data_IF_075383865675
#
_entry.id   IF_075383865675
#
_cell.length_a   1.000
_cell.length_b   1.000
_cell.length_c   1.000
_cell.angle_alpha   90.00
_cell.angle_beta   90.00
_cell.angle_gamma   90.00
#
_symmetry.space_group_name_H-M   'P 1'
#
loop_
_entity.id
_entity.type
_entity.pdbx_description
1 polymer ?
#
# COMPACT_ATOMS: atom_id res chain seq x y z
N UNK A 1 -6.81 2.73 -10.90
CA UNK A 1 -5.40 3.51 -11.09
C UNK A 1 -4.95 3.67 -10.07
N UNK A 2 -3.69 4.04 -9.57
CA UNK A 2 -3.73 4.85 -8.77
C UNK A 2 -4.46 6.12 -8.11
N UNK A 3 -4.34 7.16 -8.95
CA UNK A 3 -4.68 8.76 -9.05
C UNK A 3 -6.42 8.45 -8.26
N UNK A 4 -6.96 7.53 -9.23
CA UNK A 4 -8.48 7.40 -8.43
C UNK A 4 -8.64 7.27 -7.29
N UNK A 5 -7.65 5.68 -6.96
CA UNK A 5 -8.07 5.72 -5.40
C UNK A 5 -7.59 7.04 -4.71
N UNK A 6 -6.54 7.41 -4.45
CA UNK A 6 -6.52 8.78 -4.15
C UNK A 6 -7.19 9.74 -4.26
N UNK A 7 -8.10 9.96 -5.54
CA UNK A 7 -9.07 10.82 -5.48
C UNK A 7 -9.97 10.76 -4.63
N UNK A 8 -10.98 9.31 -4.80
CA UNK A 8 -11.81 8.43 -4.07
C UNK A 8 -11.65 8.68 -2.52
N UNK A 9 -10.71 8.27 -1.68
CA UNK A 9 -9.96 8.49 -0.74
C UNK A 9 -9.77 9.86 -0.31
N UNK A 10 -9.62 10.67 -0.70
CA UNK A 10 -9.84 12.26 -0.70
C UNK A 10 -11.38 13.08 -0.86
N UNK A 11 -11.82 12.59 -1.60
CA UNK A 11 -13.15 12.99 -1.69
C UNK A 11 -13.90 12.46 -0.79
N UNK A 12 -14.04 11.12 -0.02
CA UNK A 12 -14.64 10.85 1.24
C UNK A 12 -14.39 11.63 2.61
N UNK A 13 -13.55 12.35 2.31
CA UNK A 13 -13.52 13.31 3.42
C UNK A 13 -14.56 14.82 3.71
N UNK A 14 -15.34 15.16 2.22
CA UNK A 14 -15.80 16.19 2.00
C UNK A 14 -15.64 18.03 1.92
N UNK A 15 -14.04 17.37 2.43
CA UNK A 15 -13.50 18.95 2.20
C UNK A 15 -13.97 19.50 0.55
N UNK A 16 -14.00 20.76 0.86
CA UNK A 16 -14.37 21.85 -0.18
C UNK A 16 -12.90 22.08 -1.30
N UNK A 17 -11.73 22.19 -0.48
CA UNK A 17 -10.41 22.67 -0.44
C UNK A 17 -9.46 21.31 -0.16
N UNK A 18 -8.08 21.45 -0.39
CA UNK A 18 -7.19 20.09 0.37
C UNK A 18 -5.62 20.50 0.37
N UNK A 19 -5.48 20.45 1.34
CA UNK A 19 -3.91 21.02 1.21
C UNK A 19 -2.89 20.35 0.45
N UNK A 20 -2.06 20.28 -0.54
CA UNK A 20 -1.45 19.76 -1.28
C UNK A 20 -0.27 18.42 -0.61
N UNK A 21 0.01 18.89 0.24
CA UNK A 21 0.60 18.27 1.30
C UNK A 21 -0.30 16.92 1.70
N UNK A 22 -1.39 17.53 2.03
CA UNK A 22 -2.48 15.47 2.43
C UNK A 22 -2.78 15.14 0.88
N UNK A 23 -2.40 15.76 -0.13
CA UNK A 23 -2.64 14.62 -1.49
C UNK A 23 -1.51 14.05 -1.06
N UNK A 24 -0.34 14.49 -1.11
CA UNK A 24 0.95 13.72 -1.31
C UNK A 24 1.29 12.87 0.21
N UNK A 25 0.87 12.96 1.23
CA UNK A 25 0.49 11.60 2.24
C UNK A 25 -0.55 10.88 1.75
N UNK A 26 -1.73 10.99 1.42
CA UNK A 26 -2.75 10.17 0.53
C UNK A 26 -2.19 9.41 -0.62
N UNK A 27 -1.49 9.79 -1.19
CA UNK A 27 -0.80 8.76 -2.06
C UNK A 27 0.04 7.35 -1.70
N UNK A 28 0.78 7.76 -0.42
CA UNK A 28 1.81 6.65 0.44
C UNK A 28 1.23 5.45 0.34
N UNK A 29 -0.18 5.36 0.70
CA UNK A 29 -0.64 4.06 1.08
C UNK A 29 -0.77 3.17 0.16
N UNK A 30 -1.50 3.97 -1.19
CA UNK A 30 -2.17 2.98 -2.44
C UNK A 30 -0.64 2.87 -3.30
N UNK A 31 0.21 3.74 -3.01
CA UNK A 31 1.62 4.42 -3.77
C UNK A 31 2.58 2.75 -3.33
N UNK A 32 2.50 2.61 -1.93
CA UNK A 32 3.20 1.58 -1.37
C UNK A 32 2.67 -0.22 -1.75
N UNK A 33 1.76 -0.48 -1.94
CA UNK A 33 0.87 -1.49 -3.12
C UNK A 33 1.14 -1.98 -4.20
N UNK A 34 1.41 -0.73 -4.57
CA UNK A 34 1.72 -0.62 -6.59
C UNK A 34 2.80 -0.87 -6.82
N UNK A 35 4.20 -0.01 -6.17
CA UNK A 35 5.35 0.06 -6.28
C UNK A 35 6.53 0.62 -5.04
N UNK A 36 6.98 -0.76 -4.24
CA UNK A 36 7.89 -0.07 -3.37
C UNK A 36 8.89 0.36 -3.15
N UNK A 37 9.67 0.91 -4.46
CA UNK A 37 10.77 1.65 -4.56
C UNK A 37 10.45 3.25 -5.16
N UNK A 38 9.04 3.27 -5.97
CA UNK A 38 8.66 4.69 -5.58
C UNK A 38 7.98 5.02 -4.44
N UNK A 39 7.41 4.35 -3.76
CA UNK A 39 7.02 4.40 -2.24
C UNK A 39 8.34 5.21 -1.45
N UNK A 40 9.45 4.61 -1.98
CA UNK A 40 10.61 4.56 -0.94
C UNK A 40 11.05 6.14 -1.41
N UNK A 41 10.68 6.42 -2.25
CA UNK A 41 11.30 8.22 -3.06
C UNK A 41 10.29 9.21 -2.54
N UNK A 42 9.25 8.90 -2.52
CA UNK A 42 8.26 9.43 -2.10
C UNK A 42 8.46 9.52 -0.40
N UNK A 43 8.12 8.74 0.27
CA UNK A 43 8.28 8.33 1.61
C UNK A 43 9.49 9.30 1.91
N UNK A 44 10.84 8.78 1.76
CA UNK A 44 11.79 9.79 2.21
C UNK A 44 11.62 11.39 2.01
N UNK A 45 10.62 12.13 1.26
CA UNK A 45 10.40 13.45 1.30
C UNK A 45 9.45 13.56 2.32
N UNK A 46 8.49 12.55 2.36
CA UNK A 46 6.86 13.77 3.22
C UNK A 46 6.98 13.21 4.16
N UNK A 47 7.69 11.75 4.85
CA UNK A 47 8.14 11.52 6.22
C UNK A 47 9.42 11.91 6.37
N UNK A 48 9.97 12.81 5.78
CA UNK A 48 11.38 13.17 6.17
C UNK A 48 12.47 12.41 6.87
N UNK A 49 12.89 11.21 5.98
CA UNK A 49 14.25 10.57 6.53
C UNK A 49 15.50 11.82 6.41
N UNK A 50 16.40 11.50 7.21
CA UNK A 50 16.92 11.95 7.34
C UNK A 50 18.52 10.72 7.61
N UNK A 51 18.35 9.70 7.76
CA UNK A 51 19.31 8.94 8.49
C UNK A 51 19.18 7.76 7.14
N UNK A 52 20.17 6.77 6.84
CA UNK A 52 19.81 5.56 6.75
C UNK A 52 19.30 5.05 7.34
N UNK A 53 19.08 4.46 8.67
CA UNK A 53 18.19 3.91 9.80
C UNK A 53 16.74 4.02 9.30
N UNK A 54 16.00 5.48 9.07
CA UNK A 54 14.87 5.31 8.37
C UNK A 54 14.63 4.87 6.91
N UNK A 55 15.42 4.54 6.25
CA UNK A 55 15.47 3.80 5.05
C UNK A 55 15.25 2.20 5.67
N UNK A 56 16.02 1.84 6.18
CA UNK A 56 15.86 0.50 6.82
C UNK A 56 14.96 0.08 7.42
N UNK A 57 14.48 1.36 8.07
CA UNK A 57 12.91 0.73 8.88
C UNK A 57 12.10 0.82 8.03
N UNK A 58 11.87 1.36 7.01
CA UNK A 58 11.08 1.70 5.92
C UNK A 58 11.19 0.52 5.48
N UNK A 59 12.16 -0.08 4.72
CA UNK A 59 12.36 -1.12 3.82
C UNK A 59 11.79 -2.78 5.22
N UNK A 60 12.22 -2.68 6.15
CA UNK A 60 11.84 -3.53 7.00
C UNK A 60 10.35 -3.84 6.75
N UNK A 61 9.61 -2.97 7.28
CA UNK A 61 8.08 -2.75 6.87
C UNK A 61 7.60 -3.08 5.76
N UNK A 62 8.39 -2.72 4.52
CA UNK A 62 7.82 -3.54 3.34
C UNK A 62 7.56 -4.72 3.10
N UNK A 63 9.34 -5.16 3.68
CA UNK A 63 9.49 -7.16 3.86
C UNK A 63 8.42 -7.62 4.72
N UNK A 64 7.65 -7.32 5.71
CA UNK A 64 7.19 -7.95 6.75
C UNK A 64 5.73 -7.90 5.72
N UNK A 65 4.92 -6.51 5.50
CA UNK A 65 3.98 -6.33 4.72
C UNK A 65 3.65 -7.41 3.72
N UNK A 66 5.02 -7.39 2.75
CA UNK A 66 5.25 -8.68 1.28
C UNK A 66 5.07 -10.06 1.76
N UNK A 67 5.25 -10.49 2.89
CA UNK A 67 5.15 -11.27 3.79
C UNK A 67 4.16 -12.02 4.08
N UNK A 68 3.13 -11.01 4.72
CA UNK A 68 1.58 -10.68 5.01
C UNK A 68 1.08 -11.04 4.07
N UNK A 69 1.20 -10.66 2.76
CA UNK A 69 0.49 -10.82 1.99
C UNK A 69 0.95 -11.90 0.92
N UNK A 70 1.46 -12.64 1.00
CA UNK A 70 2.41 -14.17 0.63
C UNK A 70 1.65 -14.72 1.12
N UNK A 71 1.21 -15.11 2.88
CA UNK A 71 1.00 -15.80 3.62
C UNK A 71 -1.11 -15.73 3.49
N UNK A 72 -1.31 -14.85 3.39
CA UNK A 72 -2.91 -14.34 2.54
C UNK A 72 -2.97 -15.28 1.82
N UNK A 73 -2.67 -15.13 0.27
CA UNK A 73 -2.51 -15.57 -0.61
C UNK A 73 -2.80 -17.50 -0.95
N UNK A 74 -1.78 -17.71 -0.14
CA UNK A 74 -1.55 -18.98 0.14
C UNK A 74 -2.65 -19.51 1.06
N UNK A 75 -3.04 -18.92 2.02
CA UNK A 75 -4.56 -19.31 2.52
C UNK A 75 -5.74 -19.08 1.87
N UNK A 76 -5.95 -18.61 0.91
CA UNK A 76 -7.01 -18.18 0.13
C UNK A 76 -6.95 -19.05 -1.23
N UNK A 77 -5.69 -19.46 -1.39
CA UNK A 77 -5.23 -20.43 -2.37
C UNK A 77 -5.58 -22.25 -2.36
N UNK A 78 -5.38 -22.11 -0.79
CA UNK A 78 -6.26 -23.57 -0.07
C UNK A 78 -7.61 -23.71 0.00
N UNK A 79 -8.77 -22.46 0.37
CA UNK A 79 -9.78 -22.43 0.43
C UNK A 79 -10.68 -23.02 -0.81
N UNK A 80 -9.99 -22.31 -2.09
CA UNK A 80 -10.34 -22.11 -3.50
C UNK A 80 -10.80 -23.82 -3.94
N UNK A 81 -9.44 -25.04 -3.43
CA UNK A 81 -9.38 -25.64 -3.79
C UNK A 81 -10.40 -26.85 -3.53
N UNK A 82 -10.85 -26.01 -2.41
CA UNK A 82 -12.27 -27.53 -1.98
C UNK A 82 -13.25 -27.55 -2.49
N UNK A 83 -14.05 -26.80 -3.59
CA UNK A 83 -15.53 -26.45 -4.16
C UNK A 83 -15.44 -26.85 -5.16
N UNK A 84 -14.24 -27.65 -6.24
CA UNK A 84 -14.53 -28.12 -7.72
C UNK A 84 -14.72 -29.83 -8.13
N UNK A 85 -14.80 -30.26 -6.81
CA UNK A 85 -15.25 -32.09 -7.32
C UNK A 85 -16.93 -32.47 -6.55
N UNK A 86 -17.94 -32.13 -7.28
CA UNK A 86 -18.70 -33.08 -7.28
C UNK A 86 -19.22 -33.67 -8.42
N UNK A 87 -19.34 -34.78 -8.56
CA UNK A 87 -19.48 -35.50 -9.85
C UNK A 87 -21.13 -35.89 -9.30
N UNK A 88 -21.46 -35.45 -10.24
CA UNK A 88 -22.90 -36.41 -10.62
C UNK A 88 -23.36 -36.09 -12.16
#
# INVERSE_FOLDING_TARGET
MLAQEVEENIRSSGAAEIDAHEVGLAILGPLQKLDEVAYLRFASVYQAFESLEDFESAISLLRHEAETAAADNAAKGAKGKSSEKSPI
#
